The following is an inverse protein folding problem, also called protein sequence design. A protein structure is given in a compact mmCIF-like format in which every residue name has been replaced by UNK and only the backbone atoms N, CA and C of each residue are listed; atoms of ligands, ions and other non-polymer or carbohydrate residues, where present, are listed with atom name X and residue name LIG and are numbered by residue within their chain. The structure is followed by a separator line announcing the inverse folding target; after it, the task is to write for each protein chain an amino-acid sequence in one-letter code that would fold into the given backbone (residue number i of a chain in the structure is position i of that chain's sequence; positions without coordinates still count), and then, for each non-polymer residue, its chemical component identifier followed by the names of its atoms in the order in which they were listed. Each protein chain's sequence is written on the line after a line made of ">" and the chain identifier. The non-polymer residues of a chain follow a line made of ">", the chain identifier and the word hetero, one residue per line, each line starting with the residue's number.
data_IF_780592414285
#
_entry.id   IF_780592414285
#
_cell.length_a   1.000
_cell.length_b   1.000
_cell.length_c   1.000
_cell.angle_alpha   90.00
_cell.angle_beta   90.00
_cell.angle_gamma   90.00
#
_symmetry.space_group_name_H-M   'P 1'
#
loop_
_entity.id
_entity.type
_entity.pdbx_description
1 polymer ?
#
# COMPACT_ATOMS: atom_id res chain seq x y z
N UNK A 1 -2.17 -5.80 12.87
CA UNK A 1 -3.05 -6.90 13.01
C UNK A 1 -2.60 -8.12 13.82
N UNK A 2 -2.77 -8.95 14.43
CA UNK A 2 -2.21 -10.16 14.72
C UNK A 2 -2.34 -11.54 14.06
N UNK A 3 -1.33 -11.23 13.40
CA UNK A 3 -1.48 -12.81 12.58
C UNK A 3 -1.22 -13.82 12.63
N UNK A 4 -0.42 -14.39 13.84
CA UNK A 4 0.11 -15.68 14.72
C UNK A 4 0.43 -15.17 16.10
N UNK A 5 -0.07 -16.19 17.04
CA UNK A 5 0.23 -16.22 18.43
C UNK A 5 1.72 -15.38 18.69
N UNK A 6 2.67 -15.40 17.83
CA UNK A 6 3.93 -15.05 17.98
C UNK A 6 4.50 -14.08 17.26
N UNK A 7 3.16 -13.77 16.32
CA UNK A 7 3.86 -12.18 15.52
C UNK A 7 2.51 -11.04 15.90
N UNK A 8 2.90 -10.01 16.27
CA UNK A 8 2.06 -8.81 16.36
C UNK A 8 2.54 -7.82 15.19
N UNK A 9 2.13 -7.58 14.00
CA UNK A 9 2.75 -6.63 13.51
C UNK A 9 1.51 -4.95 13.93
N UNK A 10 2.47 -3.83 14.65
CA UNK A 10 2.10 -3.05 14.63
C UNK A 10 2.70 -1.94 13.68
N UNK A 11 1.84 -0.71 13.61
CA UNK A 11 2.51 0.33 12.38
C UNK A 11 3.83 0.52 12.48
N UNK A 12 4.03 1.05 13.38
CA UNK A 12 5.55 1.62 13.86
C UNK A 12 6.56 0.25 13.86
N UNK A 13 6.44 -0.95 14.61
CA UNK A 13 7.22 -2.00 15.28
C UNK A 13 6.46 -3.56 14.63
N UNK A 14 7.00 -4.07 14.78
CA UNK A 14 6.73 -5.76 14.50
C UNK A 14 7.25 -5.97 15.78
N UNK A 15 6.09 -7.09 16.66
CA UNK A 15 6.95 -8.19 17.71
C UNK A 15 7.15 -9.13 16.93
N UNK A 16 8.25 -10.17 17.12
CA UNK A 16 8.12 -11.06 16.73
C UNK A 16 8.80 -11.68 17.64
N UNK A 17 8.14 -12.87 18.73
CA UNK A 17 8.19 -13.53 20.11
C UNK A 17 8.34 -12.61 20.94
N UNK A 18 7.87 -11.42 20.86
CA UNK A 18 8.16 -10.16 22.02
C UNK A 18 8.81 -9.16 22.24
N UNK A 19 9.83 -9.67 21.16
CA UNK A 19 11.20 -8.53 20.69
C UNK A 19 10.67 -7.69 19.88
N UNK A 20 10.63 -6.47 19.87
CA UNK A 20 10.24 -5.36 18.64
C UNK A 20 10.88 -4.44 18.28
N UNK A 21 10.63 -5.21 16.72
CA UNK A 21 12.01 -4.30 15.82
C UNK A 21 11.17 -3.59 14.92
N UNK A 22 11.77 -2.34 14.38
CA UNK A 22 11.28 -1.29 13.81
C UNK A 22 10.68 -1.71 12.66
N UNK A 23 9.79 -1.59 11.70
CA UNK A 23 9.37 -2.05 10.76
C UNK A 23 10.10 -1.45 9.48
N UNK A 24 10.44 0.03 9.64
CA UNK A 24 11.87 0.32 8.80
C UNK A 24 12.79 -0.75 8.33
N UNK A 25 13.67 -0.98 9.88
CA UNK A 25 14.27 -1.96 9.64
C UNK A 25 14.54 -3.37 8.77
N UNK A 26 13.00 -3.73 9.62
CA UNK A 26 13.06 -4.70 8.84
C UNK A 26 12.42 -4.47 6.80
N UNK A 27 11.55 -3.56 6.71
CA UNK A 27 11.60 -3.21 5.43
C UNK A 27 13.13 -3.18 4.73
N UNK A 28 14.01 -2.36 5.13
CA UNK A 28 15.53 -2.29 4.54
C UNK A 28 15.97 -3.67 4.72
N UNK A 29 16.02 -5.14 5.16
CA UNK A 29 16.50 -6.05 5.50
C UNK A 29 15.89 -6.78 4.56
N UNK A 30 14.49 -6.81 4.14
CA UNK A 30 13.63 -7.76 3.32
C UNK A 30 13.93 -7.04 1.76
N UNK A 31 14.08 -5.56 2.07
CA UNK A 31 14.29 -5.15 0.70
C UNK A 31 15.74 -5.02 0.24
N UNK A 32 16.73 -5.68 0.79
CA UNK A 32 18.09 -5.89 0.80
C UNK A 32 17.91 -7.41 0.21
N UNK A 33 17.03 -8.32 1.17
CA UNK A 33 17.45 -10.08 0.67
C UNK A 33 16.78 -10.17 -0.75
N UNK A 34 15.51 -9.84 -1.00
CA UNK A 34 14.65 -9.70 -1.85
C UNK A 34 15.68 -8.82 -2.86
N UNK A 35 16.41 -7.94 -3.36
CA UNK A 35 17.10 -7.18 -4.12
C UNK A 35 17.88 -8.21 -4.45
N UNK A 36 18.70 -9.09 -3.50
CA UNK A 36 20.09 -10.04 -4.20
C UNK A 36 19.72 -10.43 -4.16
N UNK A 37 17.99 -11.22 -4.06
CA UNK A 37 17.73 -12.67 -5.29
C UNK A 37 17.04 -11.99 -6.78
N UNK A 38 16.84 -11.00 -7.02
CA UNK A 38 16.36 -9.98 -8.14
C UNK A 38 17.63 -10.19 -9.12
N UNK A 39 18.49 -9.59 -8.35
CA UNK A 39 20.05 -9.82 -9.16
C UNK A 39 20.79 -10.87 -9.49
N UNK A 40 20.48 -11.97 -8.55
CA UNK A 40 20.52 -13.75 -8.90
C UNK A 40 19.89 -13.81 -10.21
N UNK A 41 18.64 -13.74 -9.83
CA UNK A 41 17.40 -14.37 -11.40
C UNK A 41 17.73 -13.21 -11.98
N UNK A 42 18.36 -11.57 -11.98
CA UNK A 42 18.46 -11.16 -13.74
C UNK A 42 19.90 -11.49 -14.58
N UNK A 43 20.43 -12.48 -13.49
CA UNK A 43 22.04 -12.49 -14.23
C UNK A 43 21.88 -14.11 -14.57
N UNK A 44 20.65 -14.84 -14.44
CA UNK A 44 20.44 -15.68 -14.44
C UNK A 44 20.26 -15.61 -16.38
N UNK A 45 19.31 -14.71 -16.68
CA UNK A 45 18.31 -14.10 -17.95
C UNK A 45 19.48 -13.55 -18.32
N UNK A 46 21.00 -12.88 -18.29
CA UNK A 46 21.87 -12.18 -18.64
C UNK A 46 22.94 -13.43 -19.38
N UNK A 47 23.11 -14.57 -18.22
CA UNK A 47 23.99 -15.87 -18.58
C UNK A 47 23.15 -16.54 -19.90
N UNK A 48 21.93 -17.06 -19.78
CA UNK A 48 20.91 -17.50 -20.95
C UNK A 48 21.30 -17.00 -21.89
N UNK A 49 21.00 -15.48 -22.02
CA UNK A 49 21.12 -14.80 -23.51
C UNK A 49 22.66 -14.79 -24.15
N UNK A 50 23.73 -14.83 -23.27
CA UNK A 50 24.98 -14.91 -23.40
C UNK A 50 25.63 -15.81 -23.87
N UNK A 51 25.35 -17.23 -23.65
CA UNK A 51 25.45 -18.42 -24.09
C UNK A 51 24.26 -19.33 -24.79
N UNK A 52 23.37 -19.16 -24.57
CA UNK A 52 22.34 -19.93 -25.67
C UNK A 52 21.61 -19.38 -26.55
N UNK A 53 21.95 -18.00 -26.39
CA UNK A 53 20.84 -16.41 -27.22
C UNK A 53 19.75 -17.08 -27.04
N UNK A 54 19.20 -17.21 -25.89
CA UNK A 54 17.51 -17.42 -25.49
C UNK A 54 17.74 -16.49 -24.23
N UNK A 55 16.75 -15.65 -24.22
CA UNK A 55 16.40 -15.00 -22.69
C UNK A 55 16.26 -15.66 -21.43
N UNK A 56 15.74 -17.15 -21.70
CA UNK A 56 15.35 -18.00 -20.18
C UNK A 56 15.34 -19.45 -20.74
N UNK A 57 16.80 -19.89 -20.78
CA UNK A 57 17.28 -21.72 -20.99
C UNK A 57 16.87 -22.19 -19.92
N UNK A 58 16.39 -22.62 -19.92
CA UNK A 58 16.05 -24.09 -18.54
C UNK A 58 15.76 -25.23 -18.33
N UNK A 59 16.23 -26.33 -18.06
CA UNK A 59 16.19 -27.59 -18.49
C UNK A 59 16.02 -28.27 -17.41
N UNK A 60 14.79 -29.20 -17.04
CA UNK A 60 15.07 -28.90 -15.58
C UNK A 60 15.53 -31.16 -15.59
N UNK A 61 15.75 -31.66 -16.65
CA UNK A 61 16.38 -32.82 -16.59
C UNK A 61 17.56 -33.24 -16.60
N UNK A 62 17.98 -32.83 -15.55
CA UNK A 62 20.16 -32.68 -15.42
C UNK A 62 19.71 -33.78 -14.16
N UNK A 63 21.62 -34.16 -15.08
CA UNK A 63 22.31 -35.04 -14.49
C UNK A 63 22.68 -34.75 -12.61
N UNK A 64 22.61 -35.86 -11.89
CA UNK A 64 23.60 -35.42 -10.63
C UNK A 64 25.00 -35.24 -10.26
N UNK A 65 25.79 -35.17 -11.41
CA UNK A 65 26.64 -34.95 -11.93
C UNK A 65 27.30 -33.95 -12.65
N UNK A 66 26.31 -33.41 -12.93
CA UNK A 66 25.92 -32.01 -13.54
C UNK A 66 27.19 -30.70 -12.89
N UNK A 67 26.79 -29.46 -13.83
CA UNK A 67 28.28 -28.62 -13.45
C UNK A 67 26.99 -27.46 -12.69
N UNK A 68 27.77 -26.73 -11.76
CA UNK A 68 27.25 -25.54 -11.00
C UNK A 68 26.65 -24.98 -11.94
N UNK A 69 27.03 -24.65 -13.19
CA UNK A 69 26.38 -23.39 -14.18
C UNK A 69 25.28 -24.58 -15.04
N UNK A 70 25.01 -25.37 -15.29
CA UNK A 70 23.70 -26.28 -15.53
C UNK A 70 22.71 -26.53 -14.07
N UNK A 71 22.89 -26.59 -12.94
CA UNK A 71 22.71 -26.37 -11.93
C UNK A 71 21.53 -25.24 -11.78
N UNK A 72 22.42 -24.28 -12.00
CA UNK A 72 22.09 -23.10 -11.67
C UNK A 72 20.70 -22.40 -12.90
N UNK A 73 20.75 -22.68 -14.13
CA UNK A 73 20.08 -22.88 -15.17
C UNK A 73 18.57 -24.17 -14.97
N UNK A 74 18.65 -24.89 -14.47
CA UNK A 74 17.86 -25.84 -14.12
C UNK A 74 16.45 -25.46 -12.92
N UNK A 75 17.03 -23.95 -12.03
CA UNK A 75 16.37 -23.43 -10.87
C UNK A 75 15.60 -22.00 -11.15
N UNK A 76 14.83 -21.49 -10.96
CA UNK A 76 14.26 -20.32 -11.33
C UNK A 76 14.04 -20.11 -9.83
N UNK A 77 15.20 -18.88 -9.37
CA UNK A 77 15.40 -18.29 -8.42
C UNK A 77 14.49 -17.10 -8.16
N UNK A 78 13.94 -16.81 -9.06
CA UNK A 78 12.89 -15.62 -8.39
C UNK A 78 11.65 -16.21 -7.83
N UNK A 79 11.25 -17.26 -8.09
CA UNK A 79 9.49 -18.12 -7.64
C UNK A 79 10.13 -19.37 -6.77
N UNK A 80 11.56 -19.58 -6.44
CA UNK A 80 11.82 -20.08 -5.29
C UNK A 80 11.71 -21.61 -5.61
N UNK A 81 11.72 -21.88 -7.40
CA UNK A 81 11.43 -23.42 -7.48
C UNK A 81 12.83 -23.71 -7.87
N UNK A 82 13.19 -24.26 -7.39
CA UNK A 82 14.33 -25.56 -7.16
C UNK A 82 14.04 -27.12 -7.48
N UNK A 83 13.38 -27.29 -8.97
CA UNK A 83 12.78 -28.13 -9.64
C UNK A 83 11.32 -28.89 -9.02
N UNK A 84 10.82 -27.93 -8.25
CA UNK A 84 9.54 -28.17 -7.82
C UNK A 84 8.78 -28.58 -8.96
N UNK A 85 8.24 -27.79 -9.73
CA UNK A 85 7.15 -27.73 -10.88
C UNK A 85 7.75 -28.97 -12.04
N UNK A 86 8.99 -29.36 -12.07
CA UNK A 86 9.44 -30.36 -12.81
C UNK A 86 8.93 -31.60 -12.41
N UNK A 87 8.96 -31.42 -10.93
CA UNK A 87 8.18 -33.24 -10.25
C UNK A 87 7.02 -32.96 -10.38
N UNK A 88 6.50 -32.02 -10.36
CA UNK A 88 5.19 -31.77 -10.12
C UNK A 88 4.00 -31.89 -11.35
N UNK A 89 4.54 -30.87 -11.98
CA UNK A 89 4.02 -31.02 -13.70
C UNK A 89 4.07 -32.13 -14.28
N UNK A 90 5.53 -32.03 -14.52
CA UNK A 90 5.88 -33.63 -15.06
C UNK A 90 6.82 -32.84 -16.22
N UNK A 91 6.92 -31.55 -16.43
CA UNK A 91 7.47 -30.93 -17.50
C UNK A 91 8.78 -30.72 -17.77
N UNK A 92 9.52 -31.01 -18.62
CA UNK A 92 11.28 -30.91 -18.93
C UNK A 92 11.77 -29.32 -19.12
N UNK A 93 10.80 -28.25 -18.80
CA UNK A 93 11.36 -27.20 -18.96
C UNK A 93 10.87 -26.24 -17.51
N UNK A 94 11.19 -25.35 -17.04
CA UNK A 94 10.42 -24.33 -16.09
C UNK A 94 9.67 -23.87 -16.62
N UNK A 95 8.02 -23.36 -15.58
CA UNK A 95 7.17 -22.72 -16.55
C UNK A 95 7.24 -21.74 -16.97
N UNK A 96 8.24 -20.44 -16.39
CA UNK A 96 9.21 -19.54 -17.64
C UNK A 96 8.68 -19.67 -18.99
N UNK A 97 9.68 -20.89 -19.30
CA UNK A 97 9.93 -21.47 -20.73
C UNK A 97 8.28 -21.45 -21.50
N UNK A 98 7.80 -22.14 -21.14
CA UNK A 98 6.16 -22.15 -21.00
C UNK A 98 5.45 -21.52 -21.20
N UNK A 99 5.37 -20.08 -20.66
CA UNK A 99 4.12 -19.09 -20.12
C UNK A 99 4.70 -18.10 -21.21
N UNK A 100 6.14 -17.90 -21.46
CA UNK A 100 6.31 -16.80 -21.96
C UNK A 100 8.40 -16.60 -22.44
N UNK A 101 8.78 -17.81 -22.03
CA UNK A 101 10.25 -17.79 -22.35
C UNK A 101 11.17 -16.60 -21.41
N UNK A 102 10.52 -16.71 -20.35
CA UNK A 102 11.62 -15.94 -19.23
C UNK A 102 11.65 -14.16 -19.73
N UNK A 103 10.52 -13.83 -20.22
CA UNK A 103 10.34 -11.94 -21.01
C UNK A 103 9.99 -11.12 -19.66
N UNK A 104 8.68 -11.68 -19.66
CA UNK A 104 7.86 -10.99 -18.36
C UNK A 104 8.75 -11.46 -17.09
N UNK A 105 9.98 -12.11 -16.65
CA UNK A 105 10.08 -12.40 -15.65
C UNK A 105 11.92 -11.42 -15.86
N UNK A 106 12.54 -11.52 -17.02
CA UNK A 106 13.32 -10.54 -16.99
C UNK A 106 12.98 -8.67 -17.08
N UNK A 107 11.82 -8.92 -17.39
CA UNK A 107 11.30 -7.32 -17.53
C UNK A 107 10.87 -6.84 -16.05
N UNK A 108 10.28 -7.76 -15.02
CA UNK A 108 9.88 -7.85 -13.93
C UNK A 108 11.03 -7.65 -12.90
N UNK A 109 12.20 -8.79 -13.05
CA UNK A 109 13.61 -8.14 -12.48
C UNK A 109 14.42 -6.86 -12.67
N UNK A 110 13.78 -6.08 -13.65
CA UNK A 110 14.13 -4.75 -14.31
C UNK A 110 13.55 -3.75 -13.16
N UNK A 111 11.99 -3.77 -13.26
CA UNK A 111 10.74 -3.13 -12.35
C UNK A 111 10.97 -3.21 -11.41
N UNK A 112 11.27 -4.29 -10.59
CA UNK A 112 11.03 -4.60 -9.20
C UNK A 112 12.54 -4.32 -8.73
N UNK A 113 13.89 -4.57 -9.86
CA UNK A 113 15.50 -3.95 -9.33
C UNK A 113 14.78 -2.08 -8.64
N UNK A 114 14.14 -1.55 -10.03
CA UNK A 114 14.34 -0.36 -9.56
C UNK A 114 13.42 0.20 -8.48
N UNK A 115 12.50 -0.38 -8.26
CA UNK A 115 11.12 0.05 -7.15
C UNK A 115 12.08 -0.14 -5.79
N UNK A 116 12.57 -1.63 -6.00
CA UNK A 116 13.41 -1.97 -4.72
C UNK A 116 14.33 -0.49 -4.12
N UNK A 117 15.45 -0.28 -5.10
CA UNK A 117 16.30 1.53 -5.28
C UNK A 117 15.60 2.47 -4.69
N UNK A 118 14.53 2.66 -5.40
CA UNK A 118 13.70 3.88 -5.12
C UNK A 118 12.84 4.10 -3.36
N UNK A 119 12.90 2.51 -2.88
CA UNK A 119 12.49 2.07 -1.88
C UNK A 119 13.35 2.42 -0.58
N UNK A 120 14.35 1.94 -1.21
CA UNK A 120 15.74 1.87 -0.53
C UNK A 120 16.35 3.82 -0.15
N UNK A 121 16.20 4.17 -0.94
CA UNK A 121 16.69 5.87 -1.23
C UNK A 121 15.26 6.57 -0.37
N UNK A 122 14.00 6.21 0.00
CA UNK A 122 13.29 6.31 0.70
C UNK A 122 13.26 6.52 2.05
N UNK A 123 13.81 5.15 2.46
CA UNK A 123 13.56 4.84 3.89
C UNK A 123 15.44 5.49 4.06
N UNK A 124 16.07 5.91 3.26
CA UNK A 124 17.38 5.92 4.27
C UNK A 124 17.22 7.62 4.22
N UNK A 125 17.23 8.29 3.05
CA UNK A 125 17.10 9.97 3.16
C UNK A 125 15.56 10.95 2.66
N UNK A 126 14.70 10.10 1.97
CA UNK A 126 13.53 10.91 1.50
C UNK A 126 11.92 10.28 1.90
N UNK A 127 12.08 10.07 2.96
CA UNK A 127 11.20 9.77 4.15
C UNK A 127 9.47 10.49 4.11
N UNK A 128 9.86 11.95 4.01
CA UNK A 128 8.72 12.60 3.63
C UNK A 128 7.85 12.46 2.34
N UNK A 129 8.75 11.87 1.62
CA UNK A 129 8.11 11.98 0.16
C UNK A 129 7.27 10.31 0.12
N UNK A 130 6.01 10.36 0.94
CA UNK A 130 5.34 8.78 0.42
C UNK A 130 5.04 8.18 -0.33
N UNK A 131 4.77 9.03 -1.61
CA UNK A 131 4.37 8.51 -3.27
C UNK A 131 5.53 7.62 -3.80
N UNK A 132 7.22 7.88 -2.82
CA UNK A 132 8.23 7.15 -3.58
C UNK A 132 8.06 5.78 -2.97
N UNK A 133 7.19 5.11 -1.85
CA UNK A 133 7.40 3.77 -1.47
C UNK A 133 6.32 2.93 -2.39
N UNK A 134 5.30 4.00 -3.33
CA UNK A 134 4.07 3.34 -4.13
C UNK A 134 4.55 2.27 -5.36
N UNK A 135 5.82 2.30 -6.32
CA UNK A 135 6.09 1.85 -6.56
C UNK A 135 6.93 0.55 -6.02
N UNK A 136 7.50 0.12 -5.09
CA UNK A 136 7.99 -0.61 -4.36
C UNK A 136 6.72 -1.90 -3.79
N UNK A 137 5.41 -0.97 -3.21
CA UNK A 137 4.47 -1.57 -2.61
C UNK A 137 3.24 -2.50 -3.61
N UNK A 138 3.62 -1.66 -5.25
CA UNK A 138 2.34 -2.15 -5.78
C UNK A 138 3.28 -3.32 -6.96
N UNK A 139 4.45 -3.01 -6.57
CA UNK A 139 5.33 -4.64 -7.32
C UNK A 139 5.19 -5.62 -6.31
N UNK A 140 5.99 -5.47 -5.17
CA UNK A 140 5.75 -6.39 -4.15
C UNK A 140 4.23 -7.02 -3.95
N UNK A 141 3.27 -6.76 -3.66
CA UNK A 141 1.82 -6.78 -3.75
C UNK A 141 1.53 -7.64 -4.85
N UNK A 142 2.00 -7.39 -5.86
CA UNK A 142 1.69 -8.20 -7.14
C UNK A 142 2.46 -9.30 -7.43
N UNK A 143 3.59 -9.04 -6.81
CA UNK A 143 4.52 -10.42 -6.54
C UNK A 143 3.91 -11.53 -5.72
N UNK A 144 3.46 -11.09 -4.68
CA UNK A 144 2.83 -11.96 -3.44
C UNK A 144 1.98 -12.28 -4.18
N UNK A 145 0.92 -11.67 -4.94
CA UNK A 145 -0.35 -12.11 -5.57
C UNK A 145 -0.25 -13.28 -6.83
N UNK A 146 0.45 -12.87 -7.00
CA UNK A 146 1.24 -13.82 -8.50
C UNK A 146 2.04 -15.35 -7.95
N UNK A 147 2.90 -15.11 -6.36
CA UNK A 147 3.12 -16.33 -6.39
C UNK A 147 1.71 -17.06 -5.42
N UNK A 148 1.22 -16.51 -5.07
CA UNK A 148 -0.24 -16.59 -4.66
C UNK A 148 -1.07 -17.28 -5.59
N UNK A 149 -1.25 -16.67 -6.78
CA UNK A 149 -1.99 -17.51 -8.08
C UNK A 149 -0.94 -18.65 -8.58
N UNK A 150 0.01 -18.80 -8.23
CA UNK A 150 0.94 -19.90 -9.00
C UNK A 150 0.89 -21.09 -8.03
N UNK A 151 0.39 -20.85 -6.45
CA UNK A 151 0.71 -21.61 -5.84
C UNK A 151 -1.18 -22.22 -6.00
N UNK A 152 -2.33 -21.36 -5.87
CA UNK A 152 -3.15 -22.17 -5.80
C UNK A 152 -3.40 -22.56 -7.19
N UNK A 153 -2.99 -22.61 -8.58
CA UNK A 153 -3.01 -23.26 -9.62
C UNK A 153 -2.24 -24.84 -9.46
N UNK A 154 -1.31 -24.58 -8.97
CA UNK A 154 -0.52 -26.34 -8.31
C UNK A 154 -0.48 -26.78 -7.01
N UNK A 155 -1.72 -26.45 -6.13
CA UNK A 155 -1.85 -27.19 -5.30
C UNK A 155 -2.91 -28.09 -5.61
N UNK A 156 -3.47 -28.29 -6.14
CA UNK A 156 -4.25 -29.89 -6.29
C UNK A 156 -2.66 -30.92 -7.04
N UNK A 157 -1.97 -30.58 -7.36
CA UNK A 157 -0.89 -31.72 -7.94
C UNK A 157 0.31 -31.54 -6.81
N UNK A 158 0.54 -30.38 -6.00
CA UNK A 158 1.36 -30.49 -4.69
C UNK A 158 0.35 -31.34 -3.79
N UNK A 159 -0.76 -31.72 -2.96
CA UNK A 159 -1.84 -32.34 -3.11
C UNK A 159 -1.46 -33.65 -3.05
N UNK A 160 -1.93 -33.99 -4.23
CA UNK A 160 -1.59 -35.33 -5.35
C UNK A 160 0.29 -35.62 -5.03
N UNK A 161 0.86 -34.98 -4.63
CA UNK A 161 2.30 -35.41 -4.71
C UNK A 161 2.46 -35.58 -3.09
N UNK A 162 1.78 -34.92 -2.16
CA UNK A 162 2.04 -35.30 -0.94
C UNK A 162 1.41 -37.16 -0.66
N UNK A 163 -0.05 -36.73 -0.99
CA UNK A 163 -1.06 -37.58 -0.96
C UNK A 163 0.00 -39.14 -1.34
N UNK A 164 0.98 -39.03 -2.20
CA UNK A 164 1.54 -40.38 -2.35
C UNK A 164 3.03 -40.39 -1.54
N UNK A 165 3.82 -41.18 -1.92
CA UNK A 165 5.18 -41.24 -1.21
C UNK A 165 6.20 -40.24 -0.86
N UNK A 166 5.69 -39.26 -0.12
CA UNK A 166 6.87 -38.13 0.06
C UNK A 166 8.13 -38.21 -0.22
N UNK A 167 9.10 -38.01 -1.15
CA UNK A 167 10.62 -37.86 -1.15
C UNK A 167 10.92 -37.13 -0.62
N UNK A 168 12.30 -36.99 0.44
CA UNK A 168 13.28 -36.34 0.60
C UNK A 168 13.29 -34.92 0.46
N UNK A 169 13.51 -35.54 -1.27
CA UNK A 169 13.80 -34.38 -1.75
C UNK A 169 12.78 -33.30 -2.43
N UNK A 170 11.52 -33.88 -2.45
CA UNK A 170 10.27 -33.15 -3.06
C UNK A 170 9.96 -32.43 -1.80
N UNK A 171 9.81 -32.93 0.03
CA UNK A 171 9.98 -32.36 0.71
C UNK A 171 10.63 -31.45 0.77
N UNK A 172 11.64 -31.38 0.42
CA UNK A 172 12.80 -29.86 0.41
C UNK A 172 12.57 -28.72 -0.59
N UNK A 173 12.13 -29.47 -2.02
CA UNK A 173 11.78 -28.33 -2.76
C UNK A 173 10.74 -27.56 -2.61
N UNK A 174 9.65 -28.29 -1.91
CA UNK A 174 8.40 -27.79 -1.58
C UNK A 174 8.63 -26.70 -0.21
N UNK A 175 9.59 -27.15 0.64
CA UNK A 175 9.58 -26.07 1.88
C UNK A 175 10.96 -24.91 1.47
N UNK A 176 11.42 -25.07 0.47
CA UNK A 176 11.90 -23.63 -0.14
C UNK A 176 10.98 -22.79 -0.62
N UNK A 177 10.36 -23.17 -1.64
CA UNK A 177 9.14 -22.90 -2.34
C UNK A 177 7.87 -22.03 -1.25
N UNK A 178 7.38 -22.68 -0.23
CA UNK A 178 6.25 -22.53 0.82
C UNK A 178 6.90 -21.39 1.32
N UNK A 179 8.41 -21.47 2.00
CA UNK A 179 9.48 -20.51 2.93
C UNK A 179 9.21 -19.30 2.10
N UNK A 180 9.64 -19.04 0.38
CA UNK A 180 9.97 -17.84 -0.46
C UNK A 180 8.29 -17.39 -0.69
N UNK A 181 7.30 -18.14 -0.23
CA UNK A 181 5.96 -17.52 -0.72
C UNK A 181 5.46 -16.89 0.76
N UNK A 182 6.05 -17.53 1.60
CA UNK A 182 5.83 -16.65 3.56
C UNK A 182 6.37 -15.69 3.53
N UNK A 183 7.53 -15.98 3.14
CA UNK A 183 8.49 -14.40 3.53
C UNK A 183 8.20 -13.46 2.51
N UNK A 184 7.86 -13.78 1.19
CA UNK A 184 7.43 -12.38 0.45
C UNK A 184 5.71 -11.59 0.98
N UNK A 185 5.27 -12.63 1.51
CA UNK A 185 3.79 -12.18 2.34
C UNK A 185 4.28 -11.74 3.33
N UNK A 186 5.08 -12.23 3.69
CA UNK A 186 5.53 -11.33 5.36
C UNK A 186 5.94 -9.89 5.50
N UNK A 187 6.99 -9.76 4.08
CA UNK A 187 7.52 -8.59 3.46
C UNK A 187 6.42 -8.02 3.35
N UNK A 188 5.46 -7.81 2.28
CA UNK A 188 4.58 -7.22 1.97
C UNK A 188 3.85 -6.68 2.84
N UNK A 189 3.07 -7.66 4.45
CA UNK A 189 2.61 -7.20 5.23
C UNK A 189 3.58 -5.70 5.88
N UNK A 190 5.14 -6.05 5.87
CA UNK A 190 5.92 -5.16 6.62
C UNK A 190 5.27 -3.81 6.13
N UNK A 191 5.57 -3.80 4.84
CA UNK A 191 6.03 -2.95 3.63
C UNK A 191 4.39 -2.03 3.96
N UNK A 192 3.23 -2.78 3.79
CA UNK A 192 2.22 -2.02 3.70
C UNK A 192 2.38 -0.90 5.48
N UNK A 193 2.37 -1.71 6.75
CA UNK A 193 2.13 -1.21 7.55
C UNK A 193 2.98 -0.21 7.98
N UNK A 194 4.09 -0.54 7.05
CA UNK A 194 5.52 0.80 7.21
C UNK A 194 4.71 2.45 6.58
N UNK A 195 4.42 1.67 5.43
CA UNK A 195 3.60 2.69 4.57
C UNK A 195 2.40 3.69 5.13
N UNK A 196 1.38 3.04 5.95
CA UNK A 196 0.67 3.78 6.83
C UNK A 196 1.64 4.19 7.44
N UNK A 197 2.12 4.11 8.37
CA UNK A 197 3.10 4.91 9.57
C UNK A 197 3.35 5.94 8.89
N UNK A 198 4.10 6.04 7.87
CA UNK A 198 4.76 7.10 7.15
C UNK A 198 3.17 8.03 6.68
N UNK A 199 2.74 7.77 5.99
CA UNK A 199 1.56 8.38 5.79
C UNK A 199 0.73 9.31 6.74
N UNK A 200 0.43 8.37 7.74
CA UNK A 200 0.17 9.17 9.15
C UNK A 200 0.70 9.88 9.47
N UNK A 201 1.98 9.76 9.83
CA UNK A 201 3.27 10.83 10.49
C UNK A 201 3.26 12.29 9.33
N UNK A 202 3.61 12.01 8.19
CA UNK A 202 3.87 13.42 7.49
C UNK A 202 2.46 13.78 6.22
N UNK A 203 1.25 13.19 6.17
CA UNK A 203 0.27 12.84 5.38
C UNK A 203 -1.09 13.03 6.20
N UNK A 204 -1.08 13.49 7.40
CA UNK A 204 -2.30 13.19 7.97
C UNK A 204 -3.56 13.55 7.38
N UNK A 205 -4.06 12.56 7.72
CA UNK A 205 -5.70 12.81 7.38
C UNK A 205 -6.48 14.33 7.96
N UNK A 206 -7.17 15.30 7.22
CA UNK A 206 -7.63 16.05 7.55
C UNK A 206 -8.78 15.95 8.89
N UNK A 207 -8.41 16.71 9.88
CA UNK A 207 -9.71 16.29 11.03
C UNK A 207 -11.13 16.06 10.41
N UNK A 208 -11.65 14.60 10.43
CA UNK A 208 -13.12 14.89 10.48
C UNK A 208 -13.91 15.93 11.09
N UNK A 209 -14.47 16.83 10.57
CA UNK A 209 -15.12 18.12 10.81
C UNK A 209 -16.38 17.25 10.80
N UNK A 210 -16.86 16.49 12.11
CA UNK A 210 -17.92 16.47 12.63
C UNK A 210 -18.91 17.75 12.76
N UNK A 211 -19.46 17.57 11.51
CA UNK A 211 -20.78 18.34 11.34
C UNK A 211 -21.04 19.01 12.50
N UNK A 212 -21.50 19.91 13.50
CA UNK A 212 -22.04 19.86 14.94
C UNK A 212 -23.46 19.49 14.35
N UNK A 213 -23.59 18.85 15.13
CA UNK A 213 -25.20 18.41 14.96
C UNK A 213 -25.76 19.53 15.39
N UNK A 214 -26.42 20.74 14.52
CA UNK A 214 -27.82 21.88 14.78
C UNK A 214 -28.62 20.63 15.32
N UNK A 215 -28.87 21.22 17.14
CA UNK A 215 -29.86 20.62 18.07
C UNK A 215 -30.71 20.75 16.81
N UNK A 216 -31.59 20.31 16.16
CA UNK A 216 -33.23 21.21 15.46
C UNK A 216 -33.82 21.34 16.23
N UNK A 217 -33.87 21.44 17.61
CA UNK A 217 -34.90 21.89 18.69
C UNK A 217 -34.76 23.28 18.62
N UNK A 218 -33.63 23.75 18.54
CA UNK A 218 -33.22 25.59 18.89
C UNK A 218 -34.01 26.35 18.07
N UNK A 219 -34.40 25.67 16.46
CA UNK A 219 -34.87 26.20 15.67
C UNK A 219 -36.30 26.45 15.65
N UNK A 220 -37.22 25.74 16.99
CA UNK A 220 -38.46 25.94 16.79
C UNK A 220 -38.84 26.83 18.19
N UNK A 221 -37.60 26.74 18.68
CA UNK A 221 -37.86 28.28 20.13
C UNK A 221 -37.50 29.80 19.54
N UNK A 222 -37.18 30.25 18.80
CA UNK A 222 -36.86 31.80 17.83
C UNK A 222 -38.54 31.73 17.03
N UNK A 223 -38.87 30.95 16.16
CA UNK A 223 -39.92 30.64 15.28
C UNK A 223 -41.02 31.43 16.41
N UNK A 224 -41.44 30.91 17.32
CA UNK A 224 -42.43 31.27 18.63
C UNK A 224 -42.03 32.59 18.76
N UNK A 225 -41.32 33.04 19.80
CA UNK A 225 -40.93 34.41 19.80
C UNK A 225 -41.11 35.68 18.58
N UNK A 226 -40.67 35.01 17.37
CA UNK A 226 -40.64 36.25 16.09
C UNK A 226 -42.26 36.05 16.06
N UNK A 227 -42.99 35.24 15.54
CA UNK A 227 -44.21 34.92 15.42
C UNK A 227 -45.55 36.00 16.11
N UNK A 228 -44.76 36.25 18.16
CA UNK A 228 -45.63 36.51 18.71
C UNK A 228 -45.42 37.99 18.87
N UNK A 229 -43.87 38.56 18.65
CA UNK A 229 -43.89 40.34 18.00
C UNK A 229 -44.66 40.57 16.84
N UNK A 230 -44.68 39.72 15.68
CA UNK A 230 -45.46 40.19 14.37
C UNK A 230 -47.20 40.19 14.75
N UNK A 231 -47.38 39.75 15.45
CA UNK A 231 -48.67 39.70 15.60
C UNK A 231 -49.06 41.01 16.83
N UNK A 232 -48.13 41.24 17.84
CA UNK A 232 -48.40 42.71 18.02
C UNK A 232 -48.29 44.13 17.47
N UNK A 233 -47.68 44.05 16.32
CA UNK A 233 -47.25 45.52 15.77
C UNK A 233 -48.36 45.54 14.30
N UNK A 234 -49.63 44.05 14.22
CA UNK A 234 -50.62 44.56 13.32
C UNK A 234 -51.77 45.13 13.97
N UNK A 235 -51.93 45.61 14.83
CA UNK A 235 -53.22 46.54 15.57
C UNK A 235 -52.53 47.83 15.64
N UNK A 236 -52.14 48.39 14.65
CA UNK A 236 -52.48 50.13 14.37
C UNK A 236 -51.89 51.02 13.57
N UNK A 237 -53.36 51.78 13.00
CA UNK A 237 -52.96 52.57 12.03
C UNK A 237 -52.82 52.35 10.49
N UNK A 238 -53.90 52.40 9.45
CA UNK A 238 -54.82 53.08 8.85
C UNK A 238 -53.85 54.37 9.23
N UNK A 239 -53.01 54.84 7.62
CA UNK A 239 -54.27 55.98 6.20
C UNK A 239 -52.97 56.52 5.98
N UNK A 240 -52.76 56.38 4.32
CA UNK A 240 -52.41 57.70 3.24
C UNK A 240 -50.68 57.54 3.21
N UNK A 241 -50.26 57.65 2.08
CA UNK A 241 -50.61 58.18 0.84
C UNK A 241 -49.70 57.46 -0.12
N UNK A 242 -50.10 57.81 -1.32
CA UNK A 242 -49.63 58.33 -3.08
C UNK A 242 -48.22 57.66 -3.38
N UNK A 243 -48.19 57.53 -4.44
CA UNK A 243 -47.65 56.74 -5.52
C UNK A 243 -47.23 58.43 -6.48
N UNK A 244 -46.78 59.01 -7.38
CA UNK A 244 -45.74 58.35 -8.51
C UNK A 244 -44.31 59.26 -8.53
N UNK A 245 -43.22 57.73 -9.72
CA UNK A 245 -42.20 58.47 -10.30
C UNK A 245 -42.57 59.93 -11.42
N UNK A 246 -41.18 59.97 -11.47
CA UNK A 246 -40.27 60.99 -12.52
C UNK A 246 -39.08 60.06 -12.78
N UNK A 247 -38.41 60.54 -14.03
CA UNK A 247 -37.07 59.97 -14.89
C UNK A 247 -35.65 60.78 -14.53
N UNK A 248 -34.85 60.20 -14.65
CA UNK A 248 -33.74 60.66 -14.97
C UNK A 248 -32.47 61.62 -14.73
N UNK A 249 -31.36 60.54 -14.69
CA UNK A 249 -29.80 61.73 -14.86
C UNK A 249 -29.18 62.36 -13.83
N UNK A 250 -28.07 62.28 -12.81
CA UNK A 250 -27.15 62.22 -13.08
C UNK A 250 -25.82 61.74 -12.62
N UNK A 251 -24.82 61.82 -13.32
CA UNK A 251 -23.56 61.12 -13.06
C UNK A 251 -23.01 61.98 -11.83
N UNK A 252 -22.90 61.04 -10.88
CA UNK A 252 -21.39 61.34 -9.76
C UNK A 252 -20.35 59.70 -9.41
N UNK A 253 -19.20 60.39 -9.44
CA UNK A 253 -18.29 59.86 -9.39
C UNK A 253 -17.34 58.64 -8.33
N UNK A 254 -17.17 58.10 -8.50
CA UNK A 254 -16.58 57.06 -7.36
C UNK A 254 -15.58 58.03 -6.65
N UNK A 255 -15.84 57.96 -5.36
CA UNK A 255 -14.88 58.53 -4.11
C UNK A 255 -15.44 58.04 -2.89
N UNK A 256 -15.02 56.80 -2.53
CA UNK A 256 -15.80 56.53 -0.37
C UNK A 256 -15.65 54.95 -0.69
N UNK A 257 -15.17 54.06 -0.86
CA UNK A 257 -14.93 52.70 -0.44
C UNK A 257 -13.26 52.72 -0.22
N UNK A 258 -12.89 53.20 1.05
CA UNK A 258 -11.40 52.99 1.38
C UNK A 258 -11.31 53.35 3.09
N UNK A 259 -12.02 52.34 3.99
CA UNK A 259 -12.27 52.39 5.11
C UNK A 259 -12.55 50.95 5.37
N UNK A 260 -11.42 50.37 6.27
CA UNK A 260 -11.77 48.99 7.34
C UNK A 260 -11.43 47.52 6.46
N UNK A 261 -9.85 47.70 6.31
CA UNK A 261 -8.98 46.24 6.77
C UNK A 261 -8.09 46.42 7.58
N UNK A 262 -7.53 45.37 8.68
CA UNK A 262 -8.71 44.21 9.54
C UNK A 262 -7.14 44.39 10.17
N UNK A 263 -7.37 44.18 11.19
CA UNK A 263 -7.03 44.37 12.94
C UNK A 263 -6.18 42.81 12.76
N UNK A 264 -4.91 41.91 12.23
CA UNK A 264 -3.86 41.11 13.26
C UNK A 264 -3.96 41.25 14.66
N UNK A 265 -4.57 39.94 15.23
CA UNK A 265 -4.62 39.58 16.58
C UNK A 265 -3.65 37.95 16.09
N UNK A 266 -2.56 37.89 17.13
CA UNK A 266 -1.61 36.63 17.45
C UNK A 266 -2.47 35.48 17.70
N UNK A 267 -2.87 34.42 17.13
CA UNK A 267 -3.40 33.25 17.36
C UNK A 267 -2.13 32.40 18.67
N UNK A 268 -1.83 32.47 19.47
CA UNK A 268 -1.04 31.52 20.26
C UNK A 268 -1.40 29.85 20.08
N UNK A 269 -0.85 29.25 19.56
CA UNK A 269 -0.68 27.83 19.25
C UNK A 269 -0.91 27.11 20.81
N UNK A 270 -1.97 26.57 21.78
CA UNK A 270 -1.86 26.27 22.65
C UNK A 270 -1.66 24.45 22.06
N UNK A 271 -0.60 23.69 22.71
CA UNK A 271 -0.32 22.78 22.90
C UNK A 271 -1.45 21.74 23.57
N UNK A 272 -1.96 21.17 23.11
CA UNK A 272 -3.16 20.53 23.71
C UNK A 272 -3.21 18.88 23.33
N UNK A 273 -2.54 18.11 24.08
CA UNK A 273 -3.35 16.73 24.30
C UNK A 273 -4.15 15.90 23.66
N UNK A 274 -3.35 15.80 22.76
CA UNK A 274 -4.79 14.89 21.40
C UNK A 274 -4.16 13.39 21.22
N UNK A 275 -3.35 12.76 22.16
CA UNK A 275 -2.53 11.49 21.96
C UNK A 275 -3.49 9.91 21.94
N UNK A 276 -4.59 10.28 22.93
CA UNK A 276 -5.69 8.82 23.58
C UNK A 276 -6.98 8.48 23.09
N UNK A 277 -7.21 8.93 21.86
CA UNK A 277 -8.16 9.07 20.89
C UNK A 277 -8.55 8.11 19.71
N UNK A 278 -7.23 7.58 19.13
CA UNK A 278 -7.06 6.77 18.11
C UNK A 278 -6.92 5.24 18.45
N UNK A 279 -6.66 4.82 19.66
CA UNK A 279 -6.58 3.66 20.26
C UNK A 279 -7.61 2.67 19.88
N UNK A 280 -8.64 3.32 19.80
CA UNK A 280 -10.39 2.36 20.30
C UNK A 280 -11.18 2.34 19.28
N UNK A 281 -10.91 2.56 17.85
CA UNK A 281 -11.75 2.40 16.57
C UNK A 281 -10.65 1.56 15.33
N UNK A 282 -9.93 0.94 15.97
CA UNK A 282 -9.13 -0.29 15.00
C UNK A 282 -10.20 -0.91 14.95
N UNK A 283 -11.46 -1.39 14.05
CA UNK A 283 -12.11 -2.91 14.33
C UNK A 283 -13.69 -2.08 13.38
N UNK A 284 -13.55 -1.79 11.78
CA UNK A 284 -14.17 -1.97 11.10
C UNK A 284 -13.79 -1.39 9.62
N UNK A 285 -13.56 -1.88 8.35
CA UNK A 285 -13.17 -1.82 7.31
C UNK A 285 -11.66 -2.48 7.11
N UNK A 286 -11.50 -3.63 7.33
CA UNK A 286 -11.31 -4.19 5.90
C UNK A 286 -11.45 -6.09 6.67
#
# INVERSE_FOLDING_TARGET
>A
MRLLFCIKISEKNTSIFGCPISNRCLCAFFGLAQFTVIVISFYQHIFSYSRFKEIFHCHSNISINATAEEKFMAYDVIIFDFGLMHRILGTDECVANYLDGGYMRAMWCLEQGTSLIIMTVNLTCLQKYVWLMWPALLMESSYALGMSILTMATAPKILEAIGGLVDKHLALSLSYYLLGFLLNWFFTLIMWHYYWHIEMEYSPPPPIQTRPRVNRRSRASMSSHVAAVLRRSSKSNILLSSVPSIKKDVKINLNDIKKEEENDIPIKYRKSKHINYYCNNIGTHV
#
